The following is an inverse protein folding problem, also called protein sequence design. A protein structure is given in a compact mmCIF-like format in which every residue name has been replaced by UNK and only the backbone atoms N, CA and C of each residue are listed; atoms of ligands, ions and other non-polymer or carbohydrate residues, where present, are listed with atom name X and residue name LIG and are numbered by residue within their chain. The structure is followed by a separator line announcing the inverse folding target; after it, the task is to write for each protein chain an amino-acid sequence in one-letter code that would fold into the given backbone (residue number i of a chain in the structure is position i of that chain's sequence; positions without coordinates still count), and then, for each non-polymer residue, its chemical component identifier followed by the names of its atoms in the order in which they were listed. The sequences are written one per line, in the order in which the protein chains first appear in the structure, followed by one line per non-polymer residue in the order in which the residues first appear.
data_IF_239313757550
#
_entry.id   IF_239313757550
#
_cell.length_a   1.000
_cell.length_b   1.000
_cell.length_c   1.000
_cell.angle_alpha   90.00
_cell.angle_beta   90.00
_cell.angle_gamma   90.00
#
_symmetry.space_group_name_H-M   'P 1'
#
loop_
_entity.id
_entity.type
_entity.pdbx_description
1 polymer ?
#
# COMPACT_ATOMS: atom_id res chain seq x y z
N UNK A 1 -29.58 -23.56 -43.28
CA UNK A 1 -28.43 -22.20 -43.30
C UNK A 1 -28.09 -22.34 -41.94
N UNK A 2 -27.02 -22.43 -41.54
CA UNK A 2 -26.44 -22.23 -40.13
C UNK A 2 -26.27 -20.74 -39.85
N UNK A 3 -26.94 -20.43 -39.21
CA UNK A 3 -26.52 -19.02 -38.31
C UNK A 3 -25.34 -18.68 -37.40
N UNK A 4 -24.55 -18.14 -38.50
CA UNK A 4 -23.33 -17.75 -37.45
C UNK A 4 -23.53 -16.96 -36.52
N UNK A 5 -23.22 -16.99 -34.91
CA UNK A 5 -23.60 -16.23 -33.82
C UNK A 5 -22.23 -15.62 -33.87
N UNK A 6 -22.58 -14.32 -33.74
CA UNK A 6 -21.19 -13.32 -33.81
C UNK A 6 -20.72 -13.40 -32.77
N UNK A 7 -19.13 -13.80 -32.79
CA UNK A 7 -18.62 -14.28 -31.38
C UNK A 7 -18.47 -12.42 -30.96
N UNK A 8 -18.81 -12.49 -29.63
CA UNK A 8 -18.25 -11.08 -29.12
C UNK A 8 -17.06 -10.76 -29.41
N UNK A 9 -16.90 -9.28 -29.41
CA UNK A 9 -15.75 -9.04 -29.23
C UNK A 9 -14.74 -8.75 -28.00
N UNK A 10 -13.96 -9.50 -27.67
CA UNK A 10 -13.13 -9.40 -26.61
C UNK A 10 -12.62 -8.27 -26.26
N UNK A 11 -12.85 -7.64 -24.69
CA UNK A 11 -12.37 -6.46 -24.44
C UNK A 11 -11.40 -5.98 -24.56
N UNK A 12 -11.53 -5.03 -25.10
CA UNK A 12 -10.12 -4.43 -25.31
C UNK A 12 -9.60 -3.47 -24.42
N UNK A 13 -8.72 -4.35 -23.37
CA UNK A 13 -7.57 -3.89 -22.37
C UNK A 13 -6.78 -3.10 -23.45
N UNK A 14 -6.82 -1.91 -22.72
CA UNK A 14 -6.13 -0.26 -23.45
C UNK A 14 -5.55 -0.77 -24.26
N UNK A 15 -4.92 -0.59 -25.50
CA UNK A 15 -3.45 -0.56 -26.67
C UNK A 15 -2.96 0.50 -26.16
N UNK A 16 -3.27 1.73 -25.34
CA UNK A 16 -2.69 3.42 -25.31
C UNK A 16 -1.83 3.72 -23.73
N UNK A 17 -0.86 2.80 -23.70
CA UNK A 17 -0.27 2.96 -22.80
C UNK A 17 1.07 1.92 -23.53
N UNK A 18 2.30 2.74 -23.59
CA UNK A 18 3.98 1.93 -23.43
C UNK A 18 3.65 0.75 -22.24
N UNK A 19 2.95 -0.18 -22.39
CA UNK A 19 2.80 -1.26 -21.57
C UNK A 19 4.54 -1.32 -21.21
N UNK A 20 4.61 -1.19 -19.34
CA UNK A 20 6.41 -2.02 -18.59
C UNK A 20 6.87 -3.29 -19.70
N UNK A 21 7.93 -3.41 -20.22
CA UNK A 21 8.39 -3.94 -20.94
C UNK A 21 8.57 -5.99 -20.37
N UNK A 22 8.26 -5.93 -19.30
CA UNK A 22 8.22 -7.12 -18.25
C UNK A 22 6.78 -7.52 -18.45
N UNK A 23 6.20 -8.68 -19.20
CA UNK A 23 5.00 -9.49 -19.26
C UNK A 23 4.42 -9.97 -17.82
N UNK A 24 5.22 -9.95 -16.58
CA UNK A 24 4.76 -9.90 -15.31
C UNK A 24 3.99 -9.06 -14.81
N UNK A 25 4.73 -7.96 -14.72
CA UNK A 25 3.85 -6.43 -14.50
C UNK A 25 3.07 -6.19 -14.94
N UNK A 26 2.64 -6.33 -16.48
CA UNK A 26 1.38 -6.36 -16.99
C UNK A 26 0.48 -6.80 -16.85
N UNK A 27 0.75 -8.24 -16.39
CA UNK A 27 -0.46 -9.22 -15.95
C UNK A 27 -1.11 -8.85 -14.89
N UNK A 28 -0.05 -8.45 -13.61
CA UNK A 28 -0.89 -7.90 -12.25
C UNK A 28 -1.64 -6.51 -12.33
N UNK A 29 -0.95 -5.39 -13.59
CA UNK A 29 -1.51 -4.67 -13.41
C UNK A 29 -3.04 -4.79 -14.03
N UNK A 30 -3.17 -5.68 -15.04
CA UNK A 30 -4.48 -6.26 -15.66
C UNK A 30 -5.28 -7.01 -14.65
N UNK A 31 -4.51 -7.48 -13.69
CA UNK A 31 -5.53 -8.64 -12.70
C UNK A 31 -6.02 -7.29 -11.48
N UNK A 32 -5.20 -6.70 -11.27
CA UNK A 32 -5.86 -5.60 -10.45
C UNK A 32 -6.90 -4.57 -10.74
N UNK A 33 -7.10 -4.17 -12.01
CA UNK A 33 -7.92 -3.58 -12.76
C UNK A 33 -9.01 -4.01 -12.53
N UNK A 34 -9.00 -5.56 -13.23
CA UNK A 34 -10.48 -6.32 -12.93
C UNK A 34 -10.80 -6.59 -11.72
N UNK A 35 -10.03 -6.49 -10.63
CA UNK A 35 -10.73 -6.35 -9.27
C UNK A 35 -10.85 -5.52 -8.90
N UNK A 36 -10.57 -3.84 -9.12
CA UNK A 36 -11.07 -2.72 -9.21
C UNK A 36 -12.04 -1.99 -9.86
N UNK A 37 -12.05 -2.72 -11.33
CA UNK A 37 -13.25 -1.92 -12.37
C UNK A 37 -13.83 -3.25 -12.19
N UNK A 38 -15.08 -3.78 -11.22
CA UNK A 38 -16.43 -4.67 -11.30
C UNK A 38 -16.30 -5.24 -12.89
N UNK A 39 -16.23 -6.25 -13.30
CA UNK A 39 -16.56 -6.76 -15.03
C UNK A 39 -18.23 -6.43 -14.89
N UNK A 40 -19.15 -6.10 -15.76
CA UNK A 40 -20.67 -6.29 -15.41
C UNK A 40 -20.59 -7.89 -15.55
N UNK A 41 -21.26 -8.13 -14.53
CA UNK A 41 -22.19 -9.68 -14.78
C UNK A 41 -23.12 -9.37 -15.84
N UNK A 42 -23.20 -10.08 -16.86
CA UNK A 42 -23.82 -10.17 -17.94
C UNK A 42 -25.39 -9.27 -17.48
N UNK A 43 -25.64 -8.11 -17.68
CA UNK A 43 -27.30 -7.66 -18.32
C UNK A 43 -27.00 -6.77 -19.00
N UNK A 44 -27.84 -6.62 -20.51
CA UNK A 44 -27.44 -5.36 -20.93
C UNK A 44 -28.70 -4.49 -20.95
N UNK A 45 -28.18 -3.51 -19.70
CA UNK A 45 -29.06 -2.12 -19.56
C UNK A 45 -28.52 -0.82 -19.65
N UNK A 46 -29.20 -0.69 -20.83
CA UNK A 46 -28.25 0.88 -21.36
C UNK A 46 -28.17 2.17 -20.42
N UNK A 47 -27.43 3.09 -20.65
CA UNK A 47 -27.59 4.76 -19.88
C UNK A 47 -26.37 4.52 -18.97
N UNK A 48 -25.42 5.11 -19.39
CA UNK A 48 -24.74 6.37 -18.74
C UNK A 48 -23.96 6.36 -17.54
N UNK A 49 -24.26 5.56 -16.73
CA UNK A 49 -22.98 5.16 -15.67
C UNK A 49 -21.92 5.16 -15.53
N UNK A 50 -21.52 6.43 -15.24
CA UNK A 50 -19.95 6.88 -14.94
C UNK A 50 -19.85 5.49 -13.26
N UNK A 51 -18.55 4.62 -14.27
CA UNK A 51 -18.26 3.30 -13.43
C UNK A 51 -17.96 3.82 -11.86
N UNK A 52 -18.48 3.84 -10.77
CA UNK A 52 -18.09 4.37 -9.68
C UNK A 52 -17.39 2.91 -9.19
N UNK A 53 -15.88 3.21 -8.58
CA UNK A 53 -14.72 2.20 -7.86
C UNK A 53 -15.12 1.73 -6.35
N UNK A 54 -16.14 2.84 -6.38
CA UNK A 54 -16.34 2.83 -4.40
C UNK A 54 -16.85 1.24 -4.21
N UNK A 55 -18.02 0.73 -5.22
CA UNK A 55 -18.99 -0.28 -5.17
C UNK A 55 -17.86 -1.84 -4.83
N UNK A 56 -16.55 -1.68 -5.40
CA UNK A 56 -16.01 -3.07 -5.51
C UNK A 56 -14.99 -3.43 -4.70
N UNK A 57 -14.96 -2.53 -3.22
CA UNK A 57 -14.03 -2.83 -2.37
C UNK A 57 -14.58 -3.39 -1.26
N UNK A 58 -16.28 -3.49 -1.28
CA UNK A 58 -17.57 -4.27 -0.12
C UNK A 58 -17.38 -5.43 -0.99
N UNK A 59 -17.25 -6.78 0.34
CA UNK A 59 -17.89 -7.82 -0.23
C UNK A 59 -16.68 -8.45 -0.76
N UNK A 60 -15.49 -8.25 -1.11
CA UNK A 60 -14.21 -9.47 -1.95
C UNK A 60 -13.29 -9.68 -1.03
N UNK A 61 -12.89 -10.99 -0.85
CA UNK A 61 -12.09 -11.59 0.03
C UNK A 61 -10.62 -10.87 -0.41
N UNK A 62 -10.26 -10.03 -0.48
CA UNK A 62 -9.20 -9.21 -0.62
C UNK A 62 -8.04 -9.97 -0.59
N UNK A 63 -7.05 -10.71 0.46
CA UNK A 63 -6.21 -11.91 1.25
C UNK A 63 -5.85 -12.57 -0.09
N UNK A 64 -7.49 -13.16 -0.55
CA UNK A 64 -7.26 -14.25 -1.80
C UNK A 64 -7.26 -13.80 -3.28
N UNK A 65 -7.35 -12.50 -3.27
CA UNK A 65 -7.38 -11.72 -4.37
C UNK A 65 -5.95 -11.31 -4.48
N UNK A 66 -5.25 -10.99 -3.93
CA UNK A 66 -4.27 -9.98 -3.81
C UNK A 66 -3.12 -11.89 -4.08
N UNK A 67 -3.37 -12.78 -2.99
CA UNK A 67 -2.65 -13.70 -3.13
C UNK A 67 -3.12 -14.39 -4.76
N UNK A 68 -3.99 -14.16 -5.90
CA UNK A 68 -3.99 -14.19 -7.21
C UNK A 68 -3.12 -13.67 -7.70
N UNK A 69 -3.14 -12.04 -7.94
CA UNK A 69 -2.38 -11.01 -8.20
C UNK A 69 -0.70 -11.26 -8.39
N UNK A 70 -0.17 -12.13 -6.81
CA UNK A 70 1.11 -11.84 -6.71
C UNK A 70 1.54 -13.35 -6.74
N UNK A 71 0.61 -14.22 -6.59
CA UNK A 71 0.77 -15.78 -7.13
C UNK A 71 2.11 -15.65 -8.15
N UNK A 72 3.31 -16.46 -7.50
CA UNK A 72 4.64 -17.04 -8.73
C UNK A 72 3.97 -18.53 -9.13
N UNK A 73 4.09 -18.92 -10.18
CA UNK A 73 3.83 -20.35 -10.47
C UNK A 73 4.26 -21.66 -9.82
N UNK A 74 4.90 -21.30 -9.15
CA UNK A 74 5.73 -22.47 -8.16
C UNK A 74 4.94 -22.65 -6.59
N UNK A 75 4.61 -21.69 -6.10
CA UNK A 75 4.18 -21.96 -4.44
C UNK A 75 2.79 -21.35 -3.84
N UNK A 76 1.76 -20.88 -4.84
CA UNK A 76 0.69 -20.30 -4.66
C UNK A 76 0.40 -19.65 -3.19
N UNK A 77 1.28 -18.77 -2.52
CA UNK A 77 1.65 -18.11 -1.45
C UNK A 77 2.03 -16.61 -2.19
N UNK A 78 1.36 -15.41 -0.76
CA UNK A 78 2.25 -14.26 -1.02
C UNK A 78 3.70 -14.45 0.01
N UNK A 79 4.62 -14.23 -0.68
CA UNK A 79 5.86 -14.32 -0.68
C UNK A 79 5.68 -13.02 0.97
N UNK A 80 6.81 -13.57 2.07
CA UNK A 80 6.70 -12.93 3.15
C UNK A 80 8.33 -12.43 3.40
N UNK A 81 8.66 -11.27 4.06
CA UNK A 81 10.07 -10.94 4.51
C UNK A 81 10.12 -10.53 5.64
N UNK A 82 11.28 -10.67 6.13
CA UNK A 82 11.56 -9.92 7.64
C UNK A 82 12.32 -9.10 7.51
N UNK A 83 12.38 -7.78 8.16
CA UNK A 83 13.44 -6.19 8.44
C UNK A 83 14.08 -6.34 9.50
N UNK A 84 15.36 -6.35 9.41
CA UNK A 84 15.93 -5.63 10.67
C UNK A 84 16.15 -4.53 10.71
N UNK A 85 15.46 -4.27 12.20
CA UNK A 85 15.47 -2.80 12.51
C UNK A 85 16.23 -2.12 12.54
N UNK A 86 16.31 -0.74 12.47
CA UNK A 86 17.91 -0.06 12.77
C UNK A 86 18.08 0.39 14.22
N UNK A 87 19.07 0.82 14.90
CA UNK A 87 19.09 1.55 16.08
C UNK A 87 18.53 2.78 15.62
N UNK A 88 17.72 3.16 16.50
CA UNK A 88 17.61 4.41 16.17
C UNK A 88 18.08 5.99 17.31
N UNK A 89 17.78 7.12 16.29
CA UNK A 89 18.41 7.77 17.86
C UNK A 89 17.30 8.10 19.21
N UNK A 90 18.18 7.90 20.17
CA UNK A 90 17.08 7.74 21.09
C UNK A 90 16.55 9.60 21.24
N UNK A 91 16.98 10.47 21.40
CA UNK A 91 16.48 11.66 21.78
C UNK A 91 15.04 11.94 20.30
N UNK A 92 15.12 11.58 19.21
CA UNK A 92 14.34 11.42 18.21
C UNK A 92 13.42 10.28 19.07
N UNK A 93 13.27 9.07 19.10
CA UNK A 93 12.35 8.13 19.65
C UNK A 93 12.08 8.57 21.39
N UNK A 94 12.84 9.25 21.86
CA UNK A 94 11.94 9.90 23.27
C UNK A 94 10.65 10.72 23.08
N UNK A 95 11.44 11.55 21.79
CA UNK A 95 10.33 12.43 21.04
C UNK A 95 8.87 11.95 20.62
N UNK A 96 8.77 10.98 19.99
CA UNK A 96 7.98 10.27 19.37
C UNK A 96 7.14 9.44 20.65
N UNK A 97 7.88 8.93 21.36
CA UNK A 97 7.12 8.18 23.07
C UNK A 97 6.48 9.11 23.45
N UNK A 98 6.91 10.59 23.91
CA UNK A 98 5.79 11.74 24.52
C UNK A 98 4.86 12.14 23.28
N UNK A 99 4.93 12.15 22.30
CA UNK A 99 3.81 12.65 21.51
C UNK A 99 2.72 12.05 21.50
N UNK A 100 3.35 10.24 21.71
CA UNK A 100 2.29 9.33 21.58
C UNK A 100 1.34 9.43 23.15
N UNK A 101 1.58 9.63 23.68
CA UNK A 101 1.66 9.77 25.15
C UNK A 101 0.81 10.95 25.37
N UNK A 102 1.09 12.09 24.96
CA UNK A 102 0.15 13.48 25.39
C UNK A 102 -1.33 13.25 24.13
N UNK A 103 -0.70 12.78 22.60
CA UNK A 103 -2.13 11.90 21.96
C UNK A 103 -3.05 11.31 22.83
N UNK A 104 -2.42 10.14 23.33
CA UNK A 104 -3.48 9.14 24.20
C UNK A 104 -4.12 9.65 25.45
N UNK A 105 -3.75 10.68 26.11
CA UNK A 105 -3.93 11.56 27.47
C UNK A 105 -4.74 12.42 27.08
N UNK A 106 -4.45 13.37 25.79
CA UNK A 106 -5.18 14.74 24.93
C UNK A 106 -7.03 14.10 24.53
N UNK A 107 -6.61 12.85 23.85
CA UNK A 107 -7.87 12.27 23.28
C UNK A 107 -8.29 11.62 24.19
N UNK A 108 -8.12 11.16 25.63
CA UNK A 108 -8.47 10.56 26.37
C UNK A 108 -9.10 9.11 26.35
N UNK A 109 -8.29 8.42 25.73
CA UNK A 109 -7.95 7.25 24.92
C UNK A 109 -7.84 5.73 26.06
N UNK A 110 -9.09 5.23 26.47
CA UNK A 110 -8.74 3.80 27.41
C UNK A 110 -8.12 2.88 27.22
N UNK A 111 -7.67 2.70 25.24
CA UNK A 111 -7.33 1.82 24.85
C UNK A 111 -7.20 2.10 23.44
N UNK A 112 -5.85 1.82 22.78
CA UNK A 112 -5.76 2.10 20.76
C UNK A 112 -6.46 1.63 20.22
N UNK A 113 -6.76 0.01 20.80
CA UNK A 113 -7.63 -0.88 19.47
C UNK A 113 -8.97 -0.01 19.42
N UNK A 114 -10.00 0.66 20.74
CA UNK A 114 -10.92 1.08 20.45
C UNK A 114 -10.98 2.63 20.03
N UNK A 115 -10.06 3.19 20.17
CA UNK A 115 -9.95 4.63 19.48
C UNK A 115 -10.77 5.05 18.47
N UNK A 116 -10.97 6.50 18.43
CA UNK A 116 -11.49 6.83 17.13
C UNK A 116 -10.11 6.98 15.83
N UNK A 117 -11.23 6.84 14.89
CA UNK A 117 -10.30 7.17 13.47
C UNK A 117 -9.33 8.12 13.05
N UNK A 118 -9.77 9.74 14.10
CA UNK A 118 -9.04 10.88 14.20
C UNK A 118 -7.72 10.43 15.00
N UNK A 119 -7.80 9.72 16.29
CA UNK A 119 -6.73 9.65 17.01
C UNK A 119 -6.01 8.35 16.67
N UNK A 120 -6.31 7.20 15.84
CA UNK A 120 -5.83 6.74 15.24
C UNK A 120 -4.31 7.13 13.78
N UNK A 121 -5.17 8.40 13.45
CA UNK A 121 -4.33 9.11 12.35
C UNK A 121 -3.35 9.72 13.14
N UNK A 122 -3.63 10.50 13.76
CA UNK A 122 -2.70 11.57 15.00
C UNK A 122 -1.44 10.54 14.79
N UNK A 123 -1.54 9.28 15.31
CA UNK A 123 -0.68 8.28 16.01
C UNK A 123 0.46 8.08 14.97
N UNK A 124 -0.52 7.17 13.73
CA UNK A 124 0.13 6.95 12.80
C UNK A 124 0.93 8.35 11.66
N UNK A 125 0.38 8.93 11.84
CA UNK A 125 1.51 10.03 12.05
C UNK A 125 2.48 10.21 12.57
N UNK A 126 2.52 10.63 13.77
CA UNK A 126 3.31 10.99 14.43
C UNK A 126 4.41 9.75 15.07
N UNK A 127 4.08 8.58 13.97
CA UNK A 127 5.09 7.56 13.78
C UNK A 127 5.63 7.58 12.42
N UNK A 128 5.08 7.82 12.23
CA UNK A 128 5.58 8.42 9.99
C UNK A 128 6.54 9.38 10.22
N UNK A 129 6.31 10.08 10.70
CA UNK A 129 7.18 11.62 11.11
C UNK A 129 8.60 11.23 11.72
N UNK A 130 8.13 10.61 13.07
CA UNK A 130 9.62 9.68 13.36
C UNK A 130 10.66 8.84 12.47
N UNK A 131 9.83 8.12 12.00
CA UNK A 131 10.77 7.56 10.56
C UNK A 131 11.46 8.49 9.72
N UNK A 132 11.11 9.82 8.95
CA UNK A 132 11.33 10.95 8.37
C UNK A 132 12.43 11.06 9.22
N UNK A 133 12.58 11.32 10.57
CA UNK A 133 13.54 11.88 11.25
C UNK A 133 14.38 11.28 11.40
N UNK A 134 14.05 9.59 11.40
CA UNK A 134 15.69 8.62 11.33
C UNK A 134 16.30 8.38 10.07
N UNK A 135 15.47 9.07 9.40
CA UNK A 135 15.98 9.30 7.83
C UNK A 135 17.19 10.10 7.62
N UNK A 136 17.50 10.92 8.33
CA UNK A 136 18.34 12.21 8.19
C UNK A 136 17.88 13.04 7.46
N UNK A 137 16.64 13.68 6.91
CA UNK A 137 16.05 14.37 6.69
C UNK A 137 16.32 14.42 5.25
N UNK A 138 16.45 13.12 4.37
CA UNK A 138 16.59 12.94 2.76
C UNK A 138 15.19 12.79 2.41
N UNK A 139 14.56 11.96 3.34
CA UNK A 139 12.54 11.50 3.05
C UNK A 139 12.27 12.29 3.85
N UNK A 140 11.11 12.97 2.76
CA UNK A 140 10.09 14.45 3.15
C UNK A 140 8.50 13.70 3.27
N UNK A 141 7.95 13.91 3.93
CA UNK A 141 6.61 13.21 3.66
C UNK A 141 5.44 14.22 3.39
N UNK A 142 5.14 13.75 2.21
CA UNK A 142 4.00 14.82 1.60
C UNK A 142 2.48 14.19 1.90
N UNK A 143 1.93 15.00 2.33
CA UNK A 143 0.50 14.27 2.70
C UNK A 143 -0.68 14.62 1.95
N UNK A 144 -1.75 13.99 2.40
CA UNK A 144 -2.61 14.05 1.24
C UNK A 144 -2.74 14.33 -0.01
N UNK A 145 -1.90 13.33 -0.77
CA UNK A 145 -1.60 13.63 -2.37
C UNK A 145 -2.96 12.59 -3.23
N UNK A 146 -3.38 13.59 -3.89
CA UNK A 146 -4.24 12.97 -5.33
C UNK A 146 -3.77 12.33 -5.63
N UNK A 147 -4.20 10.94 -5.62
CA UNK A 147 -3.22 9.80 -6.01
C UNK A 147 -3.81 9.29 -7.60
N UNK A 148 -3.36 9.60 -8.81
CA UNK A 148 -4.14 9.57 -10.46
C UNK A 148 -3.54 8.52 -10.84
N UNK A 149 -3.45 7.34 -11.18
CA UNK A 149 -3.08 6.49 -12.04
C UNK A 149 -3.84 6.68 -13.79
N UNK A 150 -3.83 7.05 -14.61
CA UNK A 150 -4.33 6.66 -16.10
C UNK A 150 -4.75 5.22 -15.64
N UNK A 151 -4.44 3.97 -15.44
CA UNK A 151 -4.23 2.43 -15.43
C UNK A 151 -5.35 2.70 -14.21
N UNK A 152 -5.28 2.81 -12.98
CA UNK A 152 -6.48 2.42 -12.03
C UNK A 152 -7.72 3.55 -11.61
N UNK A 153 -7.46 5.00 -12.39
CA UNK A 153 -8.31 6.23 -12.33
C UNK A 153 -7.72 6.75 -10.90
N UNK A 154 -8.50 8.00 -10.89
CA UNK A 154 -7.75 8.41 -9.22
C UNK A 154 -8.72 8.00 -7.96
N UNK A 155 -7.42 7.49 -6.96
CA UNK A 155 -8.06 6.41 -6.08
C UNK A 155 -7.58 7.23 -4.75
N UNK A 156 -8.30 7.88 -4.64
CA UNK A 156 -8.56 8.52 -2.90
C UNK A 156 -7.61 9.37 -2.84
N UNK A 157 -6.95 9.66 -1.55
CA UNK A 157 -5.61 10.42 -1.06
C UNK A 157 -4.86 9.11 -0.39
N UNK A 158 -3.07 9.55 -0.09
CA UNK A 158 -2.13 9.13 -0.03
C UNK A 158 -1.35 9.99 1.02
N UNK A 159 -0.34 9.27 1.79
CA UNK A 159 0.90 9.98 2.01
C UNK A 159 1.97 9.65 1.54
N UNK A 160 2.53 10.36 1.07
CA UNK A 160 3.75 9.93 0.26
C UNK A 160 5.33 10.49 1.06
N UNK A 161 5.94 9.38 1.34
CA UNK A 161 7.32 9.30 1.35
C UNK A 161 8.44 9.40 0.38
N UNK A 162 8.93 10.59 0.17
CA UNK A 162 9.75 11.00 -0.97
C UNK A 162 11.17 10.94 -0.32
N UNK A 163 12.34 11.03 -1.19
CA UNK A 163 13.73 10.74 -1.19
C UNK A 163 13.77 11.94 -1.98
N UNK A 164 14.33 13.09 -2.10
CA UNK A 164 14.27 14.10 -3.14
C UNK A 164 13.01 13.93 -4.01
N UNK A 165 13.19 13.71 -5.48
CA UNK A 165 11.95 14.22 -6.18
C UNK A 165 11.43 12.35 -6.11
N UNK A 166 12.20 11.46 -5.95
CA UNK A 166 11.56 10.15 -5.51
C UNK A 166 10.63 9.44 -4.92
N UNK A 167 9.42 9.09 -4.72
CA UNK A 167 9.04 8.42 -4.38
C UNK A 167 9.47 6.84 -4.18
N UNK A 168 9.41 6.53 -2.77
CA UNK A 168 9.86 5.68 -1.89
C UNK A 168 9.09 4.74 -1.30
N UNK A 169 8.18 5.15 -0.41
CA UNK A 169 6.63 4.54 0.27
C UNK A 169 5.60 5.42 0.16
N UNK A 170 4.57 4.25 0.06
CA UNK A 170 3.13 4.90 -0.19
C UNK A 170 2.59 4.83 0.91
N UNK A 171 2.00 5.45 1.86
CA UNK A 171 1.44 5.59 3.60
C UNK A 171 0.18 5.68 3.42
N UNK A 172 -0.91 4.94 3.38
CA UNK A 172 -2.22 4.70 3.97
C UNK A 172 -2.41 4.57 5.26
N UNK A 173 -3.49 5.03 5.59
CA UNK A 173 -4.54 4.91 6.51
C UNK A 173 -5.70 3.49 6.43
N UNK A 174 -5.52 3.24 7.78
CA UNK A 174 -6.95 2.20 7.51
C UNK A 174 -7.68 1.82 8.55
N UNK A 175 -8.86 1.57 8.80
CA UNK A 175 -9.89 1.60 10.15
C UNK A 175 -9.58 -0.31 10.14
N UNK A 176 -9.43 -0.43 11.37
CA UNK A 176 -9.37 -1.74 11.54
C UNK A 176 -10.23 -2.87 10.95
N UNK A 177 -11.78 -2.30 11.17
CA UNK A 177 -12.78 -2.39 10.14
C UNK A 177 -13.01 -2.92 8.59
N UNK A 178 -12.10 -2.29 8.28
CA UNK A 178 -11.63 -2.29 7.14
C UNK A 178 -9.86 -2.64 6.53
N UNK A 179 -9.61 -3.50 7.22
CA UNK A 179 -7.73 -3.51 6.93
C UNK A 179 -7.53 -4.35 5.93
N UNK A 180 -8.25 -5.11 5.48
CA UNK A 180 -8.23 -5.87 4.58
C UNK A 180 -8.18 -5.14 2.99
N UNK A 181 -9.28 -4.16 3.07
CA UNK A 181 -9.25 -3.28 2.11
C UNK A 181 -8.01 -1.83 2.11
N UNK A 182 -8.14 -1.83 3.09
CA UNK A 182 -6.52 -0.75 3.51
C UNK A 182 -5.58 -1.53 2.80
N UNK A 183 -5.02 -2.88 2.93
CA UNK A 183 -4.16 -3.58 1.92
C UNK A 183 -4.51 -3.62 0.71
N UNK A 184 -5.30 -3.88 -0.19
CA UNK A 184 -5.43 -3.89 -1.39
C UNK A 184 -5.55 -2.77 -1.72
N UNK A 185 -6.23 -1.57 -1.38
CA UNK A 185 -5.85 0.01 -1.54
C UNK A 185 -4.69 0.22 -1.43
N UNK A 186 -3.47 -0.23 -0.79
CA UNK A 186 -2.46 -0.12 -0.52
C UNK A 186 -1.42 -0.51 -2.12
N UNK A 187 -1.84 -2.01 -2.59
CA UNK A 187 -1.30 -2.75 -3.09
C UNK A 187 -1.07 -1.80 -4.45
N UNK A 188 -2.74 -1.32 -5.25
CA UNK A 188 -3.39 -0.60 -5.89
C UNK A 188 -2.66 0.97 -6.12
N UNK A 189 -2.16 1.51 -5.00
CA UNK A 189 -1.40 2.42 -4.83
C UNK A 189 0.32 2.32 -5.22
N UNK A 190 0.56 1.13 -4.39
CA UNK A 190 2.00 1.27 -4.98
C UNK A 190 2.63 0.71 -6.09
N UNK A 191 1.68 0.02 -6.88
CA UNK A 191 1.83 -0.08 -8.57
C UNK A 191 1.20 0.53 -9.62
N UNK A 192 0.27 1.62 -8.80
CA UNK A 192 0.63 2.64 -9.50
C UNK A 192 1.77 3.72 -9.65
N UNK A 193 2.44 4.02 -8.44
CA UNK A 193 3.79 4.77 -8.12
C UNK A 193 4.74 3.60 -8.87
N UNK A 194 4.81 2.39 -9.12
CA UNK A 194 5.83 1.92 -9.54
C UNK A 194 5.38 1.99 -11.18
N UNK A 195 4.15 1.88 -12.03
CA UNK A 195 3.92 2.12 -13.33
C UNK A 195 4.93 4.21 -13.41
N UNK A 196 3.83 4.93 -12.44
CA UNK A 196 4.36 5.83 -13.10
C UNK A 196 6.15 6.72 -12.83
N UNK A 197 6.90 5.81 -12.12
CA UNK A 197 8.25 5.71 -11.96
C UNK A 197 8.76 5.32 -13.20
N UNK A 198 8.78 4.05 -13.78
CA UNK A 198 8.74 3.13 -14.58
C UNK A 198 8.93 3.93 -15.88
N UNK A 199 7.75 4.96 -16.16
CA UNK A 199 7.21 5.74 -17.38
C UNK A 199 8.55 6.77 -17.93
N UNK A 200 8.93 7.56 -16.38
CA UNK A 200 10.14 8.21 -16.35
C UNK A 200 11.48 7.78 -16.45
N UNK A 201 11.56 6.32 -15.60
CA UNK A 201 13.34 5.87 -15.50
C UNK A 201 12.40 3.69 -15.88
N UNK A 202 12.68 4.02 -17.24
CA UNK A 202 12.20 2.49 -17.31
C UNK A 202 13.52 1.16 -17.41
N UNK A 203 14.64 1.72 -16.82
CA UNK A 203 15.71 0.66 -16.22
C UNK A 203 15.65 0.81 -14.75
N UNK A 204 14.87 1.46 -14.03
CA UNK A 204 14.61 1.54 -12.55
C UNK A 204 14.61 -0.02 -12.23
N UNK A 205 15.35 -0.65 -11.23
CA UNK A 205 15.16 -1.61 -10.16
C UNK A 205 14.87 -1.44 -8.80
N UNK A 206 15.01 -0.37 -8.42
CA UNK A 206 14.67 0.23 -6.95
C UNK A 206 12.92 -0.23 -6.51
N UNK A 207 12.92 -0.33 -5.40
CA UNK A 207 11.53 -0.77 -4.58
C UNK A 207 10.68 0.08 -4.25
N UNK A 208 9.50 0.01 -4.39
CA UNK A 208 8.63 0.75 -4.04
C UNK A 208 7.80 0.12 -2.92
N UNK A 209 7.73 0.83 -1.55
CA UNK A 209 7.34 0.45 -0.38
C UNK A 209 5.74 0.89 -0.32
N UNK A 210 4.79 -0.32 -0.02
CA UNK A 210 3.39 0.14 0.36
C UNK A 210 2.91 0.03 1.78
N UNK A 211 2.81 1.13 2.76
CA UNK A 211 2.41 0.66 4.28
C UNK A 211 0.74 1.21 4.11
N UNK A 212 0.00 0.46 5.18
CA UNK A 212 -0.91 0.38 5.78
C UNK A 212 -1.06 0.14 7.22
N UNK A 213 -1.47 0.75 8.00
CA UNK A 213 -2.20 0.44 9.54
C UNK A 213 -2.84 1.17 9.57
N UNK A 214 -3.18 0.74 10.92
CA UNK A 214 -4.16 0.95 12.20
C UNK A 214 -3.57 1.31 13.42
N UNK A 215 -2.51 1.83 13.34
CA UNK A 215 -1.27 1.94 14.56
C UNK A 215 -1.03 0.63 15.38
N UNK A 216 -1.85 -0.49 15.33
CA UNK A 216 -1.56 -1.48 16.01
C UNK A 216 -0.48 -2.55 15.33
N UNK A 217 -1.19 -2.63 14.17
CA UNK A 217 -0.53 -3.34 13.13
C UNK A 217 -0.40 -2.85 11.65
N UNK A 218 1.12 -2.72 11.47
CA UNK A 218 1.43 -2.10 10.66
C UNK A 218 2.16 -2.93 9.45
N UNK A 219 0.78 -3.23 8.25
CA UNK A 219 1.52 -4.16 7.18
C UNK A 219 1.83 -3.48 6.00
N UNK A 220 3.45 -4.08 5.44
CA UNK A 220 4.37 -3.13 4.55
C UNK A 220 4.36 -4.22 3.12
N UNK A 221 4.25 -3.79 1.70
CA UNK A 221 3.94 -4.30 1.17
C UNK A 221 5.96 -3.84 0.49
N UNK A 222 6.39 -4.72 -0.04
CA UNK A 222 7.76 -4.43 -0.81
C UNK A 222 7.64 -4.86 -2.10
N UNK A 223 7.02 -3.61 -3.22
CA UNK A 223 6.62 -4.31 -4.98
C UNK A 223 8.17 -3.97 -5.60
N UNK A 224 8.31 -4.92 -6.54
CA UNK A 224 9.06 -4.06 -7.48
C UNK A 224 8.47 -5.16 -8.79
N UNK A 225 9.54 -5.17 -9.81
CA UNK A 225 9.03 -5.46 -11.36
C UNK A 225 8.49 -6.78 -10.88
N UNK A 226 9.31 -7.81 -10.66
CA UNK A 226 9.33 -9.61 -10.64
C UNK A 226 7.91 -9.63 -9.80
N UNK A 227 7.76 -8.94 -8.71
CA UNK A 227 6.72 -9.65 -7.83
C UNK A 227 6.70 -8.20 -6.56
N UNK A 228 5.92 -8.99 -5.63
CA UNK A 228 6.14 -8.30 -3.91
C UNK A 228 5.78 -9.35 -3.21
N UNK A 229 6.31 -8.53 -1.68
CA UNK A 229 6.97 -9.31 -0.60
C UNK A 229 5.90 -8.85 0.34
N UNK A 230 5.29 -9.26 1.44
CA UNK A 230 4.54 -8.40 2.96
C UNK A 230 5.18 -8.88 3.65
N UNK A 231 5.33 -7.94 5.03
CA UNK A 231 6.02 -7.89 6.41
C UNK A 231 4.60 -7.44 6.91
N UNK A 232 4.54 -8.12 8.40
CA UNK A 232 3.50 -7.26 9.33
C UNK A 232 4.25 -7.48 10.84
N UNK A 233 4.21 -5.77 10.80
CA UNK A 233 4.94 -5.67 12.15
C UNK A 233 3.09 -5.01 13.67
N UNK A 234 3.64 -5.32 14.55
CA UNK A 234 2.47 -5.25 15.53
C UNK A 234 3.56 -4.16 16.65
N UNK A 235 2.45 -3.38 17.03
CA UNK A 235 2.44 -2.58 18.62
C UNK A 235 1.66 -3.47 19.43
N UNK A 236 2.35 -4.15 20.41
CA UNK A 236 1.54 -4.31 21.79
C UNK A 236 1.64 -2.98 22.64
N UNK A 237 0.52 -2.59 22.73
CA UNK A 237 -0.23 -2.08 23.91
C UNK A 237 0.68 -1.26 24.99
N UNK A 238 0.48 -2.73 25.52
CA UNK A 238 1.59 -3.07 27.07
C UNK A 238 2.92 -3.02 27.20
N UNK A 239 3.48 -3.31 25.48
CA UNK A 239 4.72 -3.68 24.96
C UNK A 239 5.17 -2.41 24.25
N UNK A 240 4.37 -1.07 24.27
CA UNK A 240 4.12 0.06 23.34
C UNK A 240 5.89 0.53 22.62
N UNK A 241 6.28 0.27 23.92
CA UNK A 241 7.91 0.98 22.95
C UNK A 241 8.34 0.23 22.75
N UNK A 242 8.52 -1.35 22.69
CA UNK A 242 9.63 -1.99 21.86
C UNK A 242 8.86 -2.42 20.41
N UNK A 243 7.42 -2.22 20.75
CA UNK A 243 6.69 -2.20 19.39
C UNK A 243 6.72 -1.20 18.39
N UNK A 244 6.77 -0.03 18.96
CA UNK A 244 7.24 1.24 18.27
C UNK A 244 9.01 1.29 17.66
N UNK A 245 9.75 1.36 18.83
CA UNK A 245 11.23 0.87 18.16
C UNK A 245 11.21 -0.21 17.07
N UNK A 246 10.58 -1.08 17.10
CA UNK A 246 10.33 -2.76 15.67
C UNK A 246 9.68 -1.67 14.55
N UNK A 247 8.80 -1.20 15.01
CA UNK A 247 8.05 -0.42 13.36
C UNK A 247 9.13 0.76 12.79
N UNK A 248 9.39 1.89 14.28
CA UNK A 248 10.19 2.47 13.20
C UNK A 248 11.31 2.55 12.51
N UNK A 249 12.63 1.25 13.20
CA UNK A 249 13.47 0.70 12.92
C UNK A 249 13.09 0.15 11.41
N UNK A 250 12.23 -0.63 11.35
CA UNK A 250 11.88 -1.46 10.23
C UNK A 250 11.98 -0.61 8.94
N UNK A 251 10.60 0.55 8.97
CA UNK A 251 10.48 1.51 8.05
C UNK A 251 11.90 2.46 7.85
N UNK A 252 12.59 2.92 8.52
CA UNK A 252 13.92 3.29 8.47
C UNK A 252 14.64 2.42 8.15
N UNK A 253 15.10 1.12 8.17
CA UNK A 253 16.10 0.21 6.99
C UNK A 253 15.86 0.11 6.02
N UNK A 254 14.37 -0.11 5.56
CA UNK A 254 13.45 -0.20 4.45
C UNK A 254 13.98 1.26 3.25
N UNK A 255 13.48 2.79 4.16
CA UNK A 255 13.80 3.97 3.73
C UNK A 255 15.34 3.91 3.31
N UNK A 256 15.96 3.67 4.11
CA UNK A 256 17.56 3.48 3.91
C UNK A 256 18.07 2.84 2.68
N UNK A 257 16.91 2.03 2.49
CA UNK A 257 17.43 0.98 1.19
C UNK A 257 18.12 -0.26 1.45
N UNK A 258 18.44 -0.56 2.78
CA UNK A 258 18.82 -1.85 3.86
C UNK A 258 17.66 -2.92 3.58
N UNK A 259 18.62 -3.81 2.86
CA UNK A 259 17.99 -5.23 2.67
C UNK A 259 17.31 -5.95 3.51
N UNK A 260 16.18 -6.53 2.76
CA UNK A 260 15.38 -7.58 3.62
C UNK A 260 15.34 -8.87 2.65
N UNK A 261 15.32 -9.63 4.25
CA UNK A 261 15.30 -11.03 4.20
C UNK A 261 14.32 -11.90 4.10
N UNK A 262 14.76 -12.88 3.11
CA UNK A 262 13.42 -13.96 2.74
C UNK A 262 13.29 -15.12 4.00
N UNK A 263 11.69 -15.35 4.32
CA UNK A 263 11.46 -15.96 5.29
C UNK A 263 10.75 -17.20 4.50
#
# INVERSE_FOLDING_TARGET
MARTVPVAPQPKLLDEYEMPTRAAHKTRICLLQMLVKEEPVQHPVSVGQKRRFHAAFDGVAWVQQLQKVYEDAGDHRLKHFEIDPVPLNEPSFELLLQTVDDIVETSSMANVATASDEDKMALIDAVTRAVCRECTSRVKMQRNVSFKCKAFEPFGRVDLLRYGDVEKAVVMECNERDFDKGVAAMAVAAETALLERLEKEPEMDERIYGVVSDFLTWQVLELGLEGARFCKLSVDENGKENGLRGVVGALAALLQGKEARDV
#
